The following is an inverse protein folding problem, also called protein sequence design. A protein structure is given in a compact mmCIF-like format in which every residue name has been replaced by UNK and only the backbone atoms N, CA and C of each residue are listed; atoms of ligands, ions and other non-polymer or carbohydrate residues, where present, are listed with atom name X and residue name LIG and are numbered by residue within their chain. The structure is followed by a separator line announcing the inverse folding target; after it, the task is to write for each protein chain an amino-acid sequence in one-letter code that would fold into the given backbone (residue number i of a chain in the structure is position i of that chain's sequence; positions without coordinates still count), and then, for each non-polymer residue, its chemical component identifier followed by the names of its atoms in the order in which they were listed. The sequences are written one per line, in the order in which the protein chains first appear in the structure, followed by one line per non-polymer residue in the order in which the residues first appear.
data_IF_081523645306
#
_entry.id   IF_081523645306
#
_cell.length_a   1.000
_cell.length_b   1.000
_cell.length_c   1.000
_cell.angle_alpha   90.00
_cell.angle_beta   90.00
_cell.angle_gamma   90.00
#
_symmetry.space_group_name_H-M   'P 1'
#
loop_
_entity.id
_entity.type
_entity.pdbx_description
1 polymer ?
#
# COMPACT_ATOMS: atom_id res chain seq x y z
N UNK A 1 9.41 21.91 -3.84
CA UNK A 1 10.06 21.25 -2.28
C UNK A 1 11.67 20.73 -2.72
N UNK A 2 12.57 20.80 -2.21
CA UNK A 2 13.86 19.56 -2.07
C UNK A 2 13.36 18.67 -1.54
N UNK A 3 13.67 17.52 -2.46
CA UNK A 3 13.54 15.94 -1.56
C UNK A 3 14.21 15.26 -1.73
N UNK A 4 16.03 15.18 -1.72
CA UNK A 4 16.78 15.04 -1.68
C UNK A 4 17.03 14.66 -0.35
N UNK A 5 17.77 13.63 0.30
CA UNK A 5 18.20 13.52 1.57
C UNK A 5 17.53 13.13 3.12
N UNK A 6 15.53 13.50 2.53
CA UNK A 6 14.89 13.31 3.55
C UNK A 6 14.02 12.36 3.24
N UNK A 7 13.33 11.45 4.48
CA UNK A 7 12.50 10.58 4.39
C UNK A 7 10.99 11.34 4.03
N UNK A 8 10.75 10.36 3.52
CA UNK A 8 9.19 10.25 2.86
C UNK A 8 8.10 11.23 3.89
N UNK A 9 7.64 11.21 5.24
CA UNK A 9 7.22 11.75 6.40
C UNK A 9 7.60 12.88 6.37
N UNK A 10 8.75 13.35 6.17
CA UNK A 10 9.26 14.80 6.24
C UNK A 10 9.01 16.03 5.23
N UNK A 11 8.73 14.97 4.07
CA UNK A 11 8.32 15.29 2.78
C UNK A 11 6.57 15.62 2.79
N UNK A 12 5.87 14.55 3.45
CA UNK A 12 4.44 14.96 3.26
C UNK A 12 4.05 15.45 4.39
N UNK A 13 4.68 15.96 5.59
CA UNK A 13 4.28 17.12 6.21
C UNK A 13 4.78 18.19 6.25
N UNK A 14 5.59 18.48 5.63
CA UNK A 14 5.69 19.70 4.66
C UNK A 14 4.06 19.89 3.73
N UNK A 15 4.34 19.29 2.81
CA UNK A 15 2.90 19.21 1.62
C UNK A 15 1.37 19.40 2.98
N UNK A 16 1.60 19.11 3.80
CA UNK A 16 0.50 19.11 4.40
C UNK A 16 -0.12 19.99 4.96
N UNK A 17 1.43 21.37 5.79
CA UNK A 17 1.73 22.34 6.49
C UNK A 17 1.68 23.46 5.39
N UNK A 18 2.46 23.47 4.26
CA UNK A 18 2.66 24.44 3.51
C UNK A 18 1.61 24.24 2.30
N UNK A 19 0.91 23.64 1.99
CA UNK A 19 -0.55 23.45 0.70
C UNK A 19 -1.75 23.36 1.25
N UNK A 20 -1.61 23.12 2.70
CA UNK A 20 -3.07 21.87 2.97
C UNK A 20 -3.35 22.94 4.56
N UNK A 21 -2.76 23.87 4.82
CA UNK A 21 -2.78 24.01 6.15
C UNK A 21 -3.20 23.56 7.44
N UNK A 22 -2.68 22.58 7.52
CA UNK A 22 -2.67 21.44 8.84
C UNK A 22 -1.54 21.99 9.74
N UNK A 23 -1.84 21.85 10.76
CA UNK A 23 -1.50 22.77 11.53
C UNK A 23 -0.18 22.12 12.69
N UNK A 24 0.97 21.98 12.04
CA UNK A 24 2.02 21.17 12.43
C UNK A 24 2.02 20.31 13.67
N UNK A 25 1.12 21.20 14.67
CA UNK A 25 0.85 20.12 16.32
C UNK A 25 0.38 19.29 16.46
N UNK A 26 -0.25 19.00 15.13
CA UNK A 26 -1.38 18.04 15.46
C UNK A 26 -0.82 17.15 13.93
N UNK A 27 0.37 17.26 13.88
CA UNK A 27 1.27 15.97 13.35
C UNK A 27 2.27 15.66 13.98
N UNK A 28 2.05 13.77 13.74
CA UNK A 28 3.30 13.03 14.32
C UNK A 28 3.72 12.56 13.44
N UNK A 29 5.50 12.54 13.08
CA UNK A 29 6.08 12.05 12.04
C UNK A 29 6.39 11.40 12.53
N UNK A 30 6.53 10.06 11.99
CA UNK A 30 7.80 8.66 12.23
C UNK A 30 8.40 8.67 10.74
N UNK A 31 9.73 8.72 10.94
CA UNK A 31 11.12 8.70 9.71
C UNK A 31 11.94 7.93 9.66
N UNK A 32 11.28 6.84 10.80
CA UNK A 32 12.41 5.56 10.64
C UNK A 32 11.77 4.51 9.77
N UNK A 33 10.60 4.16 9.62
CA UNK A 33 10.06 3.42 8.66
C UNK A 33 11.18 3.30 7.28
N UNK A 34 11.84 1.98 7.04
CA UNK A 34 12.06 1.74 5.73
C UNK A 34 11.15 0.84 4.85
N UNK A 35 10.49 0.01 5.45
CA UNK A 35 9.72 -0.45 4.49
C UNK A 35 7.86 -0.58 5.13
N UNK A 36 6.51 -0.96 4.46
CA UNK A 36 5.26 -0.94 4.83
C UNK A 36 5.64 -1.88 6.22
N UNK A 37 5.96 -3.20 6.12
CA UNK A 37 5.67 -3.65 7.65
C UNK A 37 6.22 -2.76 8.74
N UNK A 38 7.21 -2.04 8.73
CA UNK A 38 7.52 -1.12 9.70
C UNK A 38 7.04 -0.04 9.68
N UNK A 39 6.25 0.47 8.76
CA UNK A 39 5.09 1.73 9.16
C UNK A 39 3.70 1.10 10.02
N UNK A 40 3.49 0.21 10.06
CA UNK A 40 2.88 -0.28 11.28
C UNK A 40 3.14 -0.35 12.47
N UNK A 41 4.28 -0.84 13.05
CA UNK A 41 4.92 -0.94 14.28
C UNK A 41 5.43 0.12 14.48
N UNK A 42 5.65 1.03 13.73
CA UNK A 42 6.43 2.60 14.39
C UNK A 42 5.40 3.27 14.09
N UNK A 43 4.49 3.79 13.52
CA UNK A 43 3.39 3.96 13.38
C UNK A 43 2.61 4.14 15.38
N UNK A 44 2.13 2.67 15.27
CA UNK A 44 2.00 2.39 16.89
C UNK A 44 3.06 2.73 17.89
N UNK A 45 3.89 2.82 17.63
CA UNK A 45 4.95 2.99 18.83
C UNK A 45 5.07 4.97 18.96
N UNK A 46 4.79 5.23 17.65
CA UNK A 46 4.55 6.41 17.78
C UNK A 46 3.38 7.38 18.41
N UNK A 47 2.50 6.37 18.20
CA UNK A 47 1.40 7.12 18.94
C UNK A 47 0.97 6.88 20.75
N UNK A 48 1.35 5.54 21.20
CA UNK A 48 2.25 5.26 22.44
C UNK A 48 3.06 5.67 23.10
N UNK A 49 3.86 6.47 22.38
CA UNK A 49 4.88 7.11 23.05
C UNK A 49 4.35 8.29 23.04
N UNK A 50 3.07 9.26 23.05
CA UNK A 50 2.56 10.33 22.99
C UNK A 50 1.00 10.19 24.00
N UNK A 51 0.83 8.65 24.50
CA UNK A 51 0.10 8.14 25.35
C UNK A 51 -1.40 8.02 24.77
N UNK A 52 -1.32 8.06 23.33
CA UNK A 52 -2.44 8.54 22.43
C UNK A 52 -3.23 6.66 22.24
N UNK A 53 -4.20 6.49 22.76
CA UNK A 53 -5.26 5.39 22.74
C UNK A 53 -6.28 5.60 21.37
N UNK A 54 -6.01 5.68 20.07
CA UNK A 54 -7.33 5.75 18.87
C UNK A 54 -8.05 5.12 18.96
N UNK A 55 -9.34 5.24 19.12
CA UNK A 55 -10.94 3.72 18.72
C UNK A 55 -11.15 3.73 16.91
N UNK A 56 -10.39 4.54 16.74
CA UNK A 56 -10.75 4.91 15.11
C UNK A 56 -9.25 5.22 14.27
N UNK A 57 -8.96 4.85 13.27
CA UNK A 57 -7.84 4.88 12.25
C UNK A 57 -8.16 4.92 11.12
N UNK A 58 -8.00 5.84 10.36
CA UNK A 58 -8.44 6.09 9.13
C UNK A 58 -6.78 5.71 8.13
N UNK A 59 -6.35 4.55 7.38
CA UNK A 59 -5.43 4.22 7.04
C UNK A 59 -5.60 4.51 5.79
N UNK A 60 -4.29 5.46 4.86
CA UNK A 60 -4.28 6.17 3.53
C UNK A 60 -3.20 6.21 3.24
N UNK A 61 -3.27 4.95 1.59
CA UNK A 61 -2.24 4.30 1.33
C UNK A 61 -2.40 4.68 -0.03
N UNK A 62 -1.25 4.28 -0.84
CA UNK A 62 -1.15 3.98 -2.23
C UNK A 62 -2.23 3.01 -2.53
N UNK A 63 -3.39 2.96 -3.76
CA UNK A 63 -4.47 2.08 -4.15
C UNK A 63 -3.80 0.66 -3.96
N UNK A 64 -3.11 0.45 -4.28
CA UNK A 64 -1.92 -0.87 -5.01
C UNK A 64 -1.69 -1.78 -3.64
N UNK A 65 -1.28 -0.96 -2.63
CA UNK A 65 -0.89 -1.45 -1.33
C UNK A 65 -1.53 -0.83 -0.15
N UNK A 66 -3.16 -0.51 -0.19
CA UNK A 66 -3.99 -0.48 0.47
C UNK A 66 -4.80 -1.58 1.07
N UNK A 67 -4.46 -2.97 0.97
CA UNK A 67 -4.94 -4.34 1.64
C UNK A 67 -3.79 -4.97 2.09
N UNK A 68 -2.82 -4.80 1.69
CA UNK A 68 -1.84 -4.96 2.82
C UNK A 68 -1.39 -4.37 3.49
N UNK A 69 -0.96 -3.05 3.47
CA UNK A 69 -1.16 -1.60 4.87
C UNK A 69 -2.37 -2.22 5.59
N UNK A 70 -3.54 -2.37 5.35
CA UNK A 70 -4.66 -2.86 6.61
C UNK A 70 -4.43 -4.13 6.94
N UNK A 71 -3.76 -5.08 6.28
CA UNK A 71 -3.33 -6.66 7.23
C UNK A 71 -2.57 -6.33 8.03
N UNK A 72 -1.13 -5.60 7.65
CA UNK A 72 -0.16 -5.35 8.51
C UNK A 72 -0.62 -4.72 9.65
N UNK A 73 -1.43 -3.74 9.76
CA UNK A 73 -1.92 -2.60 10.91
C UNK A 73 -3.29 -3.53 11.52
N UNK A 74 -3.62 -4.39 11.19
CA UNK A 74 -4.26 -5.37 11.99
C UNK A 74 -3.54 -6.48 12.65
N UNK A 75 -2.15 -6.95 11.89
CA UNK A 75 -1.68 -8.28 12.14
C UNK A 75 -0.47 -7.43 13.78
N UNK A 76 -0.19 -6.07 13.51
CA UNK A 76 0.45 -5.43 14.92
C UNK A 76 -0.63 -4.86 15.82
N UNK A 77 -1.71 -4.67 15.70
CA UNK A 77 -2.81 -4.26 16.57
C UNK A 77 -3.66 -5.41 17.05
N UNK A 78 -3.27 -6.81 16.73
CA UNK A 78 -4.43 -7.83 16.91
C UNK A 78 -4.37 -7.73 18.56
N UNK A 79 -3.72 -7.23 19.51
CA UNK A 79 -3.77 -7.44 20.91
C UNK A 79 -4.71 -5.76 21.54
N UNK A 80 -5.03 -5.24 20.57
CA UNK A 80 -6.18 -4.00 20.52
C UNK A 80 -7.74 -4.26 19.94
N UNK A 81 -8.10 -5.49 19.84
CA UNK A 81 -9.56 -5.44 19.24
C UNK A 81 -10.60 -4.57 18.54
N UNK A 82 -10.73 -3.49 20.00
CA UNK A 82 -11.53 -3.00 19.79
C UNK A 82 -11.10 -1.48 18.81
N UNK A 83 -9.94 -1.54 18.42
CA UNK A 83 -9.59 -0.33 17.35
C UNK A 83 -10.33 -1.21 16.20
N UNK A 84 -10.97 0.10 15.55
CA UNK A 84 -11.41 0.28 14.11
C UNK A 84 -10.51 0.76 12.87
N UNK A 85 -9.81 -0.24 12.40
CA UNK A 85 -9.45 0.50 10.80
C UNK A 85 -10.46 0.34 9.85
N UNK A 86 -10.15 1.99 9.09
CA UNK A 86 -11.12 2.11 7.94
C UNK A 86 -10.01 2.89 6.69
N UNK A 87 -10.64 2.15 5.58
CA UNK A 87 -9.43 2.42 4.78
C UNK A 87 -10.03 3.35 3.82
N UNK A 88 -9.25 4.53 2.76
CA UNK A 88 -9.22 5.27 1.80
C UNK A 88 -8.24 5.38 1.38
N UNK A 89 -7.78 4.58 -0.03
CA UNK A 89 -6.92 4.76 -0.89
C UNK A 89 -7.04 6.21 -1.87
N UNK A 90 -7.40 6.89 -1.34
CA UNK A 90 -8.37 8.32 -2.39
C UNK A 90 -8.75 8.04 -3.36
N UNK A 91 -9.06 6.92 -3.91
CA UNK A 91 -9.59 6.77 -5.38
C UNK A 91 -8.96 5.38 -6.05
N UNK A 92 -9.99 4.86 -6.71
CA UNK A 92 -9.73 3.46 -7.25
C UNK A 92 -9.18 3.10 -8.52
N UNK A 93 -7.92 3.28 -9.05
CA UNK A 93 -7.33 2.93 -10.34
C UNK A 93 -8.07 1.95 -11.24
N UNK A 94 -8.67 2.46 -12.51
CA UNK A 94 -9.10 2.32 -13.83
C UNK A 94 -8.32 2.05 -14.79
N UNK A 95 -8.30 1.42 -15.49
CA UNK A 95 -7.44 1.71 -17.45
C UNK A 95 -8.10 0.71 -18.22
N UNK A 96 -8.38 1.48 -19.13
CA UNK A 96 -8.90 1.27 -20.67
C UNK A 96 -7.89 1.16 -21.31
N UNK A 97 -8.14 0.16 -22.92
CA UNK A 97 -7.68 0.86 -24.11
C UNK A 97 -7.78 1.61 -24.40
N UNK A 98 -6.75 2.12 -25.38
CA UNK A 98 -7.10 3.08 -26.68
C UNK A 98 -5.91 3.09 -27.10
N UNK A 99 -6.15 2.59 -28.15
CA UNK A 99 -5.34 2.21 -29.50
C UNK A 99 -4.68 1.05 -28.95
N UNK A 100 -3.63 0.82 -29.43
CA UNK A 100 -2.89 -0.03 -28.72
C UNK A 100 -2.03 -0.82 -27.36
N UNK A 101 -2.49 0.62 -26.59
CA UNK A 101 -2.40 1.07 -25.03
C UNK A 101 -3.03 1.11 -24.33
N UNK A 102 -2.61 1.04 -22.63
CA UNK A 102 -3.57 0.90 -21.64
C UNK A 102 -3.21 2.18 -21.23
N UNK A 103 -4.14 3.18 -20.89
CA UNK A 103 -4.31 4.22 -20.70
C UNK A 103 -4.83 4.43 -19.23
N UNK A 104 -4.70 5.11 -18.08
CA UNK A 104 -5.56 5.08 -16.95
C UNK A 104 -6.81 6.34 -17.22
N UNK A 105 -8.20 5.71 -16.63
CA UNK A 105 -9.85 5.87 -17.08
C UNK A 105 -10.03 6.54 -15.57
N UNK A 106 -9.32 7.62 -14.88
CA UNK A 106 -9.90 8.29 -13.74
C UNK A 106 -9.54 9.56 -13.89
N UNK A 107 -10.69 10.55 -13.51
CA UNK A 107 -11.18 11.55 -13.64
C UNK A 107 -10.41 12.58 -12.39
N UNK A 108 -9.68 13.84 -12.85
CA UNK A 108 -9.20 14.85 -11.52
C UNK A 108 -8.28 14.19 -10.42
N UNK A 109 -7.51 13.28 -11.17
CA UNK A 109 -6.20 12.67 -10.64
C UNK A 109 -4.95 12.80 -11.51
N UNK A 110 -3.87 13.31 -11.06
CA UNK A 110 -2.89 13.78 -11.03
C UNK A 110 -1.41 12.94 -10.92
N UNK A 111 -0.15 13.24 -11.00
CA UNK A 111 0.50 12.41 -10.53
C UNK A 111 0.52 10.18 -10.04
N UNK A 112 -0.36 10.44 -11.38
CA UNK A 112 0.03 8.83 -11.20
C UNK A 112 1.35 8.35 -11.73
N UNK A 113 1.72 6.67 -11.14
CA UNK A 113 2.73 6.29 -12.00
C UNK A 113 2.73 5.49 -13.42
N UNK A 114 3.73 5.50 -14.00
CA UNK A 114 3.74 4.72 -15.64
C UNK A 114 2.80 3.71 -15.42
N UNK A 115 2.62 3.50 -16.30
CA UNK A 115 1.65 2.21 -17.16
C UNK A 115 2.90 1.06 -16.11
N UNK A 116 3.66 0.70 -16.45
CA UNK A 116 4.60 -0.57 -16.02
C UNK A 116 4.73 -0.59 -14.81
N UNK A 117 4.80 0.60 -13.90
CA UNK A 117 5.47 0.83 -12.82
C UNK A 117 3.77 0.11 -11.92
N UNK A 118 2.84 0.71 -12.17
CA UNK A 118 1.57 0.26 -11.75
C UNK A 118 1.18 -1.36 -12.18
N UNK A 119 1.54 -1.83 -13.31
CA UNK A 119 1.44 -3.26 -13.07
C UNK A 119 2.70 -4.05 -12.32
N UNK A 120 3.61 -3.47 -12.35
CA UNK A 120 4.72 -4.07 -11.23
C UNK A 120 4.08 -4.05 -10.24
N UNK A 121 3.51 -3.29 -9.70
CA UNK A 121 3.26 -3.18 -8.12
C UNK A 121 2.16 -3.70 -7.88
N UNK A 122 0.98 -3.84 -8.85
CA UNK A 122 -0.47 -4.35 -9.00
C UNK A 122 -0.06 -5.94 -9.07
N UNK A 123 1.00 -6.29 -9.69
CA UNK A 123 1.12 -7.91 -9.60
C UNK A 123 2.29 -8.67 -8.43
N UNK A 124 2.65 -7.54 -7.58
CA UNK A 124 3.34 -8.06 -7.05
C UNK A 124 2.83 -8.53 -5.48
N UNK A 125 1.63 -7.35 -5.30
CA UNK A 125 0.59 -7.63 -4.42
C UNK A 125 0.15 -8.71 -3.91
N UNK A 126 -0.59 -9.26 -4.98
CA UNK A 126 -1.38 -10.69 -4.84
C UNK A 126 -0.62 -12.03 -4.30
N UNK A 127 1.04 -12.29 -5.04
CA UNK A 127 1.76 -12.74 -4.03
C UNK A 127 1.58 -13.01 -2.67
N UNK A 128 2.19 -11.79 -1.99
CA UNK A 128 2.26 -11.11 -0.91
C UNK A 128 1.17 -11.26 -0.36
N UNK A 129 -0.52 -10.91 -0.79
CA UNK A 129 -1.56 -11.31 0.31
C UNK A 129 -1.42 -12.89 0.57
N UNK A 130 -1.26 -13.80 -0.60
CA UNK A 130 -1.71 -15.19 -0.14
C UNK A 130 -1.44 -15.40 1.31
N UNK A 131 -2.14 -16.49 1.75
CA UNK A 131 -1.98 -17.48 3.32
C UNK A 131 -1.35 -18.57 2.34
N UNK A 132 -0.28 -18.62 1.80
CA UNK A 132 0.69 -20.19 1.95
C UNK A 132 2.21 -19.54 2.09
N UNK A 133 3.09 -20.47 2.08
CA UNK A 133 4.35 -20.61 2.42
C UNK A 133 5.42 -19.72 1.67
N UNK A 134 4.61 -18.94 0.73
CA UNK A 134 5.79 -17.91 -0.38
C UNK A 134 5.18 -16.43 0.15
N UNK A 135 3.91 -16.21 0.59
CA UNK A 135 3.25 -14.49 0.88
C UNK A 135 3.37 -14.58 2.67
N UNK A 136 2.60 -13.07 2.38
CA UNK A 136 2.86 -12.82 3.91
C UNK A 136 1.71 -13.26 5.05
N UNK A 137 0.57 -13.96 4.97
CA UNK A 137 -0.16 -14.47 5.80
C UNK A 137 0.98 -14.94 6.72
N UNK A 138 -0.24 -15.98 7.86
CA UNK A 138 0.56 -16.62 9.05
C UNK A 138 0.53 -17.80 8.03
N UNK A 139 0.48 -18.57 7.34
CA UNK A 139 1.22 -19.76 6.91
C UNK A 139 2.68 -19.33 5.61
N UNK A 140 3.04 -18.27 5.65
CA UNK A 140 4.29 -18.23 4.90
C UNK A 140 4.96 -16.95 6.00
N UNK A 141 5.34 -15.67 5.43
CA UNK A 141 6.11 -15.15 6.23
C UNK A 141 5.42 -14.06 7.60
N UNK A 142 4.47 -14.31 7.92
CA UNK A 142 3.71 -14.15 9.54
C UNK A 142 3.41 -12.47 9.37
N UNK A 143 3.67 -11.72 8.50
CA UNK A 143 3.66 -10.63 8.86
C UNK A 143 2.66 -9.35 8.57
N UNK A 144 1.42 -9.99 7.88
CA UNK A 144 0.16 -9.80 8.23
C UNK A 144 -0.80 -11.17 8.55
N UNK A 145 -2.09 -10.31 8.72
CA UNK A 145 -3.47 -10.88 9.21
C UNK A 145 -3.80 -12.45 7.99
N UNK A 146 -3.95 -13.35 7.90
CA UNK A 146 -4.53 -14.16 6.86
C UNK A 146 -5.63 -13.20 6.21
N UNK A 147 -5.36 -13.03 4.72
CA UNK A 147 -6.19 -12.38 3.97
C UNK A 147 -7.17 -13.57 3.12
N UNK A 148 -8.49 -13.32 2.79
CA UNK A 148 -9.33 -14.23 1.96
C UNK A 148 -9.08 -13.10 0.46
N UNK A 149 -8.10 -14.08 -0.67
CA UNK A 149 -8.17 -13.51 -1.87
C UNK A 149 -9.50 -14.57 -1.94
N UNK A 150 -10.48 -13.75 -3.33
CA UNK A 150 -11.53 -14.46 -4.18
C UNK A 150 -11.31 -15.36 -4.87
N UNK A 151 -11.44 -15.96 -5.54
CA UNK A 151 -10.72 -17.04 -6.69
C UNK A 151 -11.21 -15.91 -8.19
N UNK A 152 -11.96 -15.49 -8.11
CA UNK A 152 -12.68 -14.29 -9.21
C UNK A 152 -11.37 -13.19 -9.21
N UNK A 153 -10.46 -13.19 -8.11
CA UNK A 153 -9.16 -12.16 -8.03
C UNK A 153 -8.03 -13.08 -8.82
N UNK A 154 -8.19 -14.11 -8.12
CA UNK A 154 -7.13 -15.30 -8.26
C UNK A 154 -7.00 -15.57 -9.95
N UNK A 155 -8.46 -15.48 -10.35
CA UNK A 155 -7.92 -15.91 -12.09
C UNK A 155 -7.55 -15.00 -12.62
N UNK A 156 -8.31 -13.79 -12.23
CA UNK A 156 -7.94 -11.94 -12.82
C UNK A 156 -6.32 -12.23 -12.60
N UNK A 157 -6.24 -12.33 -11.84
CA UNK A 157 -4.10 -12.34 -11.46
C UNK A 157 -3.48 -13.25 -12.50
N UNK A 158 -3.85 -14.80 -12.52
CA UNK A 158 -2.96 -15.77 -13.25
C UNK A 158 -4.03 -15.36 -15.02
N UNK A 159 -5.00 -14.79 -15.27
CA UNK A 159 -4.79 -14.57 -16.81
C UNK A 159 -4.26 -12.82 -17.08
N UNK A 160 -3.93 -12.17 -16.55
CA UNK A 160 -3.03 -10.88 -16.21
C UNK A 160 -1.31 -11.44 -16.73
N UNK A 161 -0.84 -12.62 -15.23
CA UNK A 161 0.02 -13.31 -15.07
C UNK A 161 1.07 -13.90 -16.95
N UNK A 162 -0.13 -14.54 -17.13
CA UNK A 162 0.21 -15.07 -18.79
C UNK A 162 0.60 -14.36 -19.35
N UNK A 163 -0.19 -13.08 -19.75
CA UNK A 163 0.06 -12.04 -20.52
C UNK A 163 1.22 -11.45 -20.43
N UNK A 164 1.35 -11.22 -18.86
CA UNK A 164 2.89 -9.77 -19.01
C UNK A 164 3.56 -10.91 -19.11
N UNK A 165 3.91 -12.65 -18.73
CA UNK A 165 4.74 -13.14 -19.46
C UNK A 165 5.27 -13.57 -20.66
N UNK A 166 3.97 -13.61 -21.10
CA UNK A 166 4.17 -13.23 -23.01
C UNK A 166 4.68 -12.06 -23.71
N UNK A 167 4.25 -10.90 -22.94
CA UNK A 167 4.73 -10.08 -23.69
C UNK A 167 5.95 -9.50 -23.56
N UNK A 168 6.73 -9.76 -22.22
CA UNK A 168 7.98 -9.27 -21.55
C UNK A 168 8.79 -9.98 -20.81
N UNK A 169 8.54 -11.76 -21.33
CA UNK A 169 9.46 -12.39 -21.12
C UNK A 169 10.37 -12.49 -19.85
N UNK A 170 11.84 -12.70 -19.66
CA UNK A 170 12.78 -12.64 -19.00
C UNK A 170 12.45 -11.06 -18.48
N UNK A 171 12.19 -9.74 -19.14
CA UNK A 171 11.86 -8.60 -18.80
C UNK A 171 10.69 -8.23 -18.30
N UNK A 172 10.12 -9.61 -17.40
CA UNK A 172 8.80 -9.47 -16.73
C UNK A 172 9.02 -8.61 -15.57
N UNK A 173 8.12 -7.53 -14.68
CA UNK A 173 8.74 -7.30 -13.79
C UNK A 173 8.81 -8.01 -12.41
N UNK A 174 9.93 -8.33 -11.83
CA UNK A 174 9.76 -9.48 -10.65
C UNK A 174 9.14 -9.51 -9.75
N UNK A 175 8.34 -11.04 -10.54
CA UNK A 175 6.96 -11.33 -9.90
C UNK A 175 7.49 -11.70 -8.21
N UNK A 176 7.86 -10.98 -7.73
CA UNK A 176 8.20 -11.53 -6.14
C UNK A 176 9.62 -11.45 -6.01
N UNK A 177 10.23 -9.93 -4.97
CA UNK A 177 10.71 -10.11 -4.00
C UNK A 177 10.04 -9.51 -2.78
#
# INVERSE_FOLDING_TARGET
MPTSDRTEAAILRDIAVEFWDVDPARIIVEPDSSNCGENASLSRRALDAQGLEPQRILLIQDPTMQRRTDAAFRHVWRDRPSVRFLNWPTFTPRVREQGDRLVFDVENVAGLWAMNRFLSLLMGEIPRLRNDPQGYGPKGRGFIVAVDIPEEIEGAYRRLATGVCEKFGARAPALGA
#
